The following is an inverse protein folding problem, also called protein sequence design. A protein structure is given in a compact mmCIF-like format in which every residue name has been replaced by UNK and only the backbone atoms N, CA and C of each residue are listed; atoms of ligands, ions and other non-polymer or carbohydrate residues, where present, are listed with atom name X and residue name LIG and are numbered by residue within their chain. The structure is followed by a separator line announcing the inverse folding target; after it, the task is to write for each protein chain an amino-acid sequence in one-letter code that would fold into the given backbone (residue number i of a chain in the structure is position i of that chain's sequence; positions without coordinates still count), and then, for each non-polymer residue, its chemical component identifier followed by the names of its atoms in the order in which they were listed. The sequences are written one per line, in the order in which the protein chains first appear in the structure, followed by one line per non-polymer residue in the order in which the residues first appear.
data_IF_311011447148
#
_entry.id   IF_311011447148
#
_cell.length_a   1.000
_cell.length_b   1.000
_cell.length_c   1.000
_cell.angle_alpha   90.00
_cell.angle_beta   90.00
_cell.angle_gamma   90.00
#
_symmetry.space_group_name_H-M   'P 1'
#
loop_
_entity.id
_entity.type
_entity.pdbx_description
1 polymer ?
#
# COMPACT_ATOMS: atom_id res chain seq x y z
N UNK A 1 19.63 -27.77 12.03
CA UNK A 1 19.24 -28.74 12.89
C UNK A 1 19.90 -29.20 14.47
N UNK A 2 18.91 -28.92 15.58
CA UNK A 2 17.76 -28.30 15.95
C UNK A 2 18.29 -27.74 17.34
N UNK A 3 17.46 -26.66 17.56
CA UNK A 3 17.70 -26.19 18.85
C UNK A 3 16.13 -25.76 20.00
N UNK A 4 15.64 -26.82 19.78
CA UNK A 4 14.20 -27.00 20.35
C UNK A 4 14.50 -27.62 22.27
N UNK A 5 14.89 -26.12 22.97
CA UNK A 5 15.39 -26.43 24.11
C UNK A 5 15.24 -25.17 25.30
N UNK A 6 14.81 -23.71 24.50
CA UNK A 6 14.88 -22.72 25.09
C UNK A 6 13.15 -22.06 25.20
N UNK A 7 12.23 -22.37 26.07
CA UNK A 7 11.01 -21.38 27.27
C UNK A 7 10.00 -22.62 26.75
N UNK A 8 9.53 -23.37 28.01
CA UNK A 8 7.97 -23.71 28.17
C UNK A 8 7.24 -22.37 28.51
N UNK A 9 6.62 -22.10 27.62
CA UNK A 9 6.11 -20.45 27.90
C UNK A 9 4.88 -21.44 27.63
N UNK A 10 3.60 -21.15 28.61
CA UNK A 10 2.20 -21.69 28.47
C UNK A 10 1.77 -21.23 27.94
N UNK A 11 1.63 -22.17 26.92
CA UNK A 11 0.42 -21.46 25.28
C UNK A 11 -0.67 -20.82 25.11
N UNK A 12 -1.06 -20.09 26.01
CA UNK A 12 -2.05 -19.12 26.21
C UNK A 12 -1.80 -17.67 26.27
N UNK A 13 0.15 -17.67 25.99
CA UNK A 13 0.35 -16.09 26.48
C UNK A 13 0.90 -15.59 25.18
N UNK A 14 0.77 -16.71 23.81
CA UNK A 14 1.73 -16.05 22.69
C UNK A 14 0.39 -15.77 21.84
N UNK A 15 -0.78 -15.66 21.95
CA UNK A 15 -1.75 -15.49 20.95
C UNK A 15 -2.73 -14.40 21.25
N UNK A 16 -1.95 -12.92 22.23
CA UNK A 16 -2.44 -11.52 22.72
C UNK A 16 -2.12 -10.50 22.07
N UNK A 17 -0.95 -10.92 20.74
CA UNK A 17 -0.92 -9.76 19.96
C UNK A 17 -0.56 -9.91 18.21
N UNK A 18 -2.24 -10.24 18.20
CA UNK A 18 -1.67 -10.31 16.57
C UNK A 18 -1.58 -8.67 16.22
N UNK A 19 -0.52 -8.77 15.26
CA UNK A 19 -0.60 -7.44 14.70
C UNK A 19 -1.52 -7.35 13.88
N UNK A 20 -1.90 -5.58 13.68
CA UNK A 20 -2.92 -5.30 12.38
C UNK A 20 -2.77 -6.31 11.25
N UNK A 21 -3.95 -7.24 10.77
CA UNK A 21 -3.83 -7.40 9.48
C UNK A 21 -3.46 -6.19 8.80
N UNK A 22 -2.67 -6.33 8.04
CA UNK A 22 -2.80 -4.72 6.83
C UNK A 22 -3.41 -6.03 5.20
N UNK A 23 -4.38 -5.54 5.20
CA UNK A 23 -5.09 -6.03 4.07
C UNK A 23 -4.48 -5.41 3.20
N UNK A 24 -3.88 -5.93 2.03
CA UNK A 24 -3.12 -5.25 1.11
C UNK A 24 -3.99 -5.38 0.00
N UNK A 25 -5.39 -5.50 -0.02
CA UNK A 25 -6.45 -4.87 -0.31
C UNK A 25 -7.10 -3.70 -0.78
N UNK A 26 -6.53 -2.13 -0.73
CA UNK A 26 -7.87 -1.21 -0.51
C UNK A 26 -8.88 -1.15 -1.24
N UNK A 27 -9.85 -1.49 -0.72
CA UNK A 27 -10.81 -1.32 -1.49
C UNK A 27 -11.73 0.09 -2.13
N UNK A 28 -10.29 1.07 -2.34
CA UNK A 28 -10.52 2.30 -3.15
C UNK A 28 -10.06 2.19 -4.33
N UNK A 29 -11.60 2.60 -5.63
CA UNK A 29 -11.01 2.32 -7.47
C UNK A 29 -10.57 3.82 -7.52
N UNK A 30 -10.00 3.83 -8.62
CA UNK A 30 -9.36 5.37 -9.03
C UNK A 30 -10.64 5.88 -9.78
N UNK A 31 -10.90 7.18 -9.81
CA UNK A 31 -11.74 7.82 -9.89
C UNK A 31 -11.71 7.99 -11.58
N UNK A 32 -10.78 8.15 -11.80
CA UNK A 32 -9.97 7.99 -13.69
C UNK A 32 -10.67 6.91 -14.52
N UNK A 33 -9.98 6.08 -14.00
CA UNK A 33 -10.04 4.41 -15.13
C UNK A 33 -10.69 3.47 -13.95
N UNK A 34 -10.86 3.67 -12.63
CA UNK A 34 -11.76 2.95 -12.20
C UNK A 34 -11.30 1.30 -11.56
N UNK A 35 -10.21 1.47 -12.13
CA UNK A 35 -9.52 0.47 -11.40
C UNK A 35 -9.03 0.39 -10.17
N UNK A 36 -8.89 -0.97 -10.03
CA UNK A 36 -8.95 -1.21 -8.14
C UNK A 36 -7.29 -0.32 -7.58
N UNK A 37 -6.80 0.26 -6.85
CA UNK A 37 -5.63 1.00 -6.30
C UNK A 37 -5.13 -0.29 -5.35
N UNK A 38 -3.92 -0.09 -5.13
CA UNK A 38 -3.21 -1.19 -4.51
C UNK A 38 -2.78 -0.65 -2.92
N UNK A 39 -3.21 1.13 -2.81
CA UNK A 39 -3.22 1.22 -1.34
C UNK A 39 -4.46 2.56 -2.27
N UNK A 40 -4.95 2.17 -0.30
CA UNK A 40 -6.23 3.57 -0.24
C UNK A 40 -5.70 5.14 -0.68
N UNK A 41 -6.28 5.45 -2.17
CA UNK A 41 -6.13 6.24 -2.50
C UNK A 41 -7.38 6.84 -3.61
N UNK A 42 -7.28 8.01 -3.82
CA UNK A 42 -8.18 8.43 -4.79
C UNK A 42 -8.04 8.11 -6.33
N UNK A 43 -6.72 8.06 -6.77
CA UNK A 43 -5.91 7.93 -8.30
C UNK A 43 -5.28 6.58 -8.22
N UNK A 44 -5.14 6.31 -9.37
CA UNK A 44 -4.05 4.97 -9.39
C UNK A 44 -2.48 5.58 -10.04
N UNK A 45 -1.93 5.01 -9.56
CA UNK A 45 -0.14 5.57 -9.63
C UNK A 45 0.23 5.87 -11.56
N UNK A 46 0.10 5.33 -12.22
CA UNK A 46 -0.57 5.90 -13.93
C UNK A 46 -1.58 7.12 -13.86
N UNK A 47 -2.17 6.76 -13.46
CA UNK A 47 -3.47 8.33 -13.41
C UNK A 47 -2.61 9.54 -12.48
N UNK A 48 -2.33 9.66 -11.26
CA UNK A 48 -1.79 10.40 -10.70
C UNK A 48 -0.57 11.10 -11.60
N UNK A 49 0.26 10.47 -12.35
CA UNK A 49 1.39 10.43 -12.98
C UNK A 49 1.32 11.35 -14.21
N UNK A 50 0.48 10.74 -14.90
CA UNK A 50 -0.87 11.80 -16.13
C UNK A 50 -0.45 12.69 -15.65
N UNK A 51 -1.66 13.06 -14.57
CA UNK A 51 -1.96 14.48 -14.58
C UNK A 51 -1.03 15.04 -13.59
N UNK A 52 -0.44 14.71 -13.06
CA UNK A 52 0.57 15.37 -12.17
C UNK A 52 0.07 15.81 -10.75
N UNK A 53 -0.73 14.42 -10.27
CA UNK A 53 -1.37 15.17 -8.80
C UNK A 53 -1.62 14.04 -7.95
N UNK A 54 -1.52 14.34 -6.57
CA UNK A 54 -0.94 13.55 -5.74
C UNK A 54 -1.89 12.02 -5.88
N UNK A 55 -2.15 11.17 -5.67
CA UNK A 55 -2.41 10.05 -5.57
C UNK A 55 -3.60 10.03 -4.36
N UNK A 56 -3.26 10.15 -3.39
CA UNK A 56 -4.09 10.24 -2.18
C UNK A 56 -4.68 11.73 -2.10
N UNK A 57 -4.39 12.67 -2.37
CA UNK A 57 -5.22 13.80 -1.98
C UNK A 57 -5.63 14.64 -3.30
N UNK A 58 -5.07 14.47 -4.38
CA UNK A 58 -5.47 14.97 -5.92
C UNK A 58 -5.29 16.33 -5.63
N UNK A 59 -4.35 17.04 -4.91
CA UNK A 59 -3.42 18.36 -5.30
C UNK A 59 -2.30 18.28 -6.03
N UNK A 60 -2.48 19.21 -6.78
CA UNK A 60 -1.03 19.50 -8.11
C UNK A 60 0.49 19.21 -7.43
N UNK A 61 0.92 18.11 -7.57
CA UNK A 61 2.43 18.13 -6.96
C UNK A 61 4.30 17.87 -7.77
N UNK A 62 3.31 18.10 -9.15
CA UNK A 62 4.54 18.06 -10.25
C UNK A 62 3.56 18.42 -11.58
N UNK A 63 4.17 19.15 -12.16
CA UNK A 63 4.56 19.64 -13.70
C UNK A 63 4.87 18.73 -14.51
N UNK A 64 3.56 17.42 -15.08
CA UNK A 64 4.48 16.66 -15.71
C UNK A 64 4.86 16.73 -17.65
N UNK A 65 4.79 17.89 -17.62
CA UNK A 65 5.04 18.36 -18.81
C UNK A 65 7.28 18.26 -18.91
N UNK A 66 7.59 18.18 -18.07
CA UNK A 66 9.39 17.87 -18.15
C UNK A 66 9.48 16.28 -17.49
N UNK A 67 8.75 15.61 -16.86
CA UNK A 67 9.12 14.48 -16.43
C UNK A 67 8.71 13.39 -16.99
N UNK A 68 9.19 12.13 -17.67
CA UNK A 68 8.77 10.69 -18.11
C UNK A 68 9.71 9.43 -17.18
N UNK A 69 8.67 9.04 -16.67
CA UNK A 69 8.83 8.12 -15.74
C UNK A 69 9.75 6.92 -17.01
N UNK A 70 10.84 6.87 -16.31
CA UNK A 70 11.55 5.17 -16.81
C UNK A 70 11.30 4.41 -16.36
N UNK A 71 10.44 3.11 -17.36
CA UNK A 71 10.26 1.81 -16.74
C UNK A 71 11.51 0.93 -16.54
N UNK A 72 11.24 0.56 -15.54
CA UNK A 72 12.56 -0.53 -14.99
C UNK A 72 12.12 -1.68 -15.07
#
# INVERSE_FOLDING_TARGET
MNLDSIFHIPLSFIWKFAPCRWTPYGNTKCIICKQQVHQDGKYCHTCAYSKGVCAMCGKQVLDTKLYKQSNV
#
